data_IF_133005824194
#
_entry.id   IF_133005824194
#
_cell.length_a   1.000
_cell.length_b   1.000
_cell.length_c   1.000
_cell.angle_alpha   90.00
_cell.angle_beta   90.00
_cell.angle_gamma   90.00
#
_symmetry.space_group_name_H-M   'P 1'
#
loop_
_entity.id
_entity.type
_entity.pdbx_description
1 polymer ?
#
# COMPACT_ATOMS: atom_id res chain seq x y z
N UNK A 1 -10.66 10.17 11.66
CA UNK A 1 -9.63 11.31 12.31
C UNK A 1 -10.12 12.58 11.17
N UNK A 2 -9.96 13.89 11.77
CA UNK A 2 -10.55 15.05 10.76
C UNK A 2 -9.25 15.42 10.57
N UNK A 3 -9.59 15.57 9.10
CA UNK A 3 -7.78 15.95 8.43
C UNK A 3 -7.62 17.44 9.66
N UNK A 4 -7.95 18.25 9.88
CA UNK A 4 -7.82 19.83 11.06
C UNK A 4 -6.78 18.80 12.38
N UNK A 5 -7.35 17.69 12.61
CA UNK A 5 -6.43 17.02 14.35
C UNK A 5 -5.27 16.69 13.58
N UNK A 6 -5.25 16.02 12.41
CA UNK A 6 -3.54 15.14 11.99
C UNK A 6 -3.11 16.94 11.55
N UNK A 7 -3.37 17.90 11.19
CA UNK A 7 -2.74 18.78 10.39
C UNK A 7 -1.81 20.03 11.97
N UNK A 8 -3.01 19.80 12.71
CA UNK A 8 -2.66 19.92 13.94
C UNK A 8 -1.39 19.40 14.86
N UNK A 9 -1.95 18.33 15.23
CA UNK A 9 -0.64 17.48 15.35
C UNK A 9 0.62 17.44 15.27
N UNK A 10 1.08 17.98 13.75
CA UNK A 10 1.77 18.34 13.34
C UNK A 10 2.27 19.93 13.32
N UNK A 11 2.04 20.44 13.99
CA UNK A 11 2.09 21.96 14.13
C UNK A 11 2.05 22.82 12.88
N UNK A 12 0.91 22.21 11.88
CA UNK A 12 0.99 22.68 10.53
C UNK A 12 2.22 22.92 9.79
N UNK A 13 3.19 22.62 10.04
CA UNK A 13 4.11 22.94 9.03
C UNK A 13 4.60 21.98 7.56
N UNK A 14 5.20 22.83 7.14
CA UNK A 14 5.18 22.18 5.18
C UNK A 14 6.31 21.33 5.40
N UNK A 15 7.39 21.30 6.87
CA UNK A 15 8.14 19.87 6.66
C UNK A 15 7.68 18.48 6.97
N UNK A 16 6.46 18.92 7.75
CA UNK A 16 5.75 17.16 8.03
C UNK A 16 4.64 16.70 6.95
N UNK A 17 4.71 17.49 5.90
CA UNK A 17 3.70 17.04 4.70
C UNK A 17 3.83 15.38 4.74
N UNK A 18 4.95 14.59 4.39
CA UNK A 18 4.70 13.32 4.65
C UNK A 18 4.08 12.56 5.52
N UNK A 19 4.51 12.93 6.72
CA UNK A 19 4.07 12.56 7.72
C UNK A 19 2.57 12.60 7.68
N UNK A 20 2.08 13.66 7.35
CA UNK A 20 0.19 14.38 7.47
C UNK A 20 -0.08 13.43 6.25
N UNK A 21 0.45 13.38 4.85
CA UNK A 21 -0.20 12.39 4.08
C UNK A 21 -0.31 10.80 4.65
N UNK A 22 0.69 10.41 5.46
CA UNK A 22 0.65 8.82 5.70
C UNK A 22 -0.47 8.97 6.56
N UNK A 23 -0.68 9.73 7.33
CA UNK A 23 -1.76 9.48 8.67
C UNK A 23 -3.26 9.80 7.96
N UNK A 24 -3.22 10.68 6.89
CA UNK A 24 -4.37 10.49 6.05
C UNK A 24 -4.67 9.69 5.58
N UNK A 25 -3.68 8.87 4.77
CA UNK A 25 -3.90 7.65 4.02
C UNK A 25 -4.15 6.48 5.18
N UNK A 26 -3.72 6.47 6.65
CA UNK A 26 -3.69 5.14 7.06
C UNK A 26 -5.10 6.14 8.15
N UNK A 27 -5.70 6.77 7.82
CA UNK A 27 -7.07 6.60 8.60
C UNK A 27 -8.04 6.43 7.83
N UNK A 28 -7.71 6.68 6.37
CA UNK A 28 -8.79 5.79 5.54
C UNK A 28 -9.03 4.46 5.45
N UNK A 29 -10.34 3.69 5.49
CA UNK A 29 -10.17 2.27 5.64
C UNK A 29 -10.12 2.06 4.05
N UNK A 30 -9.72 2.97 2.83
CA UNK A 30 -9.68 2.27 1.68
C UNK A 30 -8.17 2.80 1.05
N UNK A 31 -7.08 3.17 2.49
CA UNK A 31 -5.60 3.53 2.21
C UNK A 31 -5.36 3.79 1.50
N UNK A 32 -6.38 5.63 0.91
CA UNK A 32 -5.96 6.50 0.10
C UNK A 32 -5.73 7.74 0.46
N UNK A 33 -5.55 8.70 -0.72
CA UNK A 33 -5.70 9.84 -0.37
C UNK A 33 -6.58 10.57 -1.34
N UNK A 34 -7.83 10.99 -1.37
CA UNK A 34 -8.71 11.47 -1.78
C UNK A 34 -8.39 12.99 -2.77
N UNK A 35 -9.12 13.46 -3.75
CA UNK A 35 -9.12 14.60 -4.24
C UNK A 35 -9.47 15.86 -2.44
N UNK A 36 -10.53 15.40 -1.91
CA UNK A 36 -10.61 16.10 -1.04
C UNK A 36 -10.20 16.06 0.12
N UNK A 37 -9.18 15.17 0.09
CA UNK A 37 -8.42 15.49 1.77
C UNK A 37 -7.36 16.26 1.10
N UNK A 38 -6.77 16.29 -0.40
CA UNK A 38 -5.63 17.35 -0.70
C UNK A 38 -6.18 18.64 -0.73
N UNK A 39 -7.20 18.83 -1.00
CA UNK A 39 -8.16 20.56 -1.00
C UNK A 39 -8.11 21.05 0.58
N UNK A 40 -8.86 20.01 1.33
CA UNK A 40 -8.51 20.27 2.83
C UNK A 40 -7.55 20.44 3.37
N UNK A 41 -6.34 19.65 2.79
CA UNK A 41 -5.09 19.77 3.07
C UNK A 41 -4.10 21.43 3.19
N UNK A 42 -4.34 21.44 1.63
CA UNK A 42 -4.05 22.29 1.02
C UNK A 42 -4.55 23.94 1.76
N UNK A 43 -6.01 24.14 2.16
CA UNK A 43 -6.50 25.14 3.15
C UNK A 43 -5.65 25.21 4.39
N UNK A 44 -5.50 24.40 4.91
CA UNK A 44 -5.18 24.12 6.28
C UNK A 44 -3.49 24.58 6.72
N UNK A 45 -2.96 24.09 5.63
CA UNK A 45 -1.82 24.50 6.24
C UNK A 45 -0.96 25.32 4.95
N UNK A 46 -1.67 26.33 3.99
CA UNK A 46 -1.35 26.83 3.20
C UNK A 46 -1.01 26.66 1.72
N UNK A 47 -0.45 25.68 1.35
CA UNK A 47 0.44 24.98 0.76
C UNK A 47 -0.43 24.48 -0.61
N UNK A 48 -0.18 25.30 -2.25
CA UNK A 48 -0.78 24.72 -2.83
C UNK A 48 -0.94 23.16 -3.41
N UNK A 49 -2.83 23.05 -4.06
CA UNK A 49 -2.93 21.65 -4.35
C UNK A 49 -1.68 20.77 -5.33
N UNK A 50 -1.03 21.72 -5.96
CA UNK A 50 -0.60 20.94 -7.25
C UNK A 50 0.63 20.77 -6.48
N UNK A 51 1.56 21.41 -5.68
CA UNK A 51 2.90 21.04 -4.70
C UNK A 51 2.38 19.92 -3.33
N UNK A 52 0.85 19.67 -2.94
CA UNK A 52 0.97 18.38 -2.48
C UNK A 52 0.71 17.27 -3.08
N UNK A 53 -0.06 17.67 -4.33
CA UNK A 53 -0.38 16.42 -5.39
C UNK A 53 0.70 15.58 -5.99
N UNK A 54 2.07 17.17 -6.51
CA UNK A 54 2.74 16.51 -7.16
C UNK A 54 4.59 15.96 -5.79
N UNK A 55 3.89 16.20 -4.50
CA UNK A 55 4.59 15.16 -3.67
C UNK A 55 4.60 14.21 -3.23
N UNK A 56 3.01 13.70 -3.38
CA UNK A 56 2.20 12.60 -3.04
C UNK A 56 2.46 11.30 -3.94
N UNK A 57 2.17 12.33 -5.71
CA UNK A 57 2.25 11.36 -6.77
C UNK A 57 3.86 10.91 -6.81
N UNK A 58 5.15 11.49 -6.25
CA UNK A 58 6.57 11.08 -6.46
C UNK A 58 6.68 9.84 -5.68
N UNK A 59 5.89 9.63 -4.23
CA UNK A 59 6.18 8.96 -3.13
C UNK A 59 5.46 7.35 -3.99
N UNK A 60 6.01 6.34 -4.13
CA UNK A 60 4.91 5.03 -4.44
C UNK A 60 3.93 4.29 -3.10
N UNK A 61 4.49 4.78 -1.94
CA UNK A 61 3.69 4.78 -1.00
C UNK A 61 2.07 4.70 -0.78
N UNK A 62 1.82 6.69 -1.49
CA UNK A 62 0.84 6.74 -1.30
C UNK A 62 -0.17 6.36 -2.84
N UNK A 63 -1.41 6.21 -2.10
CA UNK A 63 -2.28 6.13 -3.34
C UNK A 63 -3.29 7.03 -3.89
N UNK A 64 -3.76 7.66 -4.59
CA UNK A 64 -4.90 8.35 -5.29
C UNK A 64 -5.80 7.36 -5.69
N UNK A 65 -5.95 6.25 -5.36
CA UNK A 65 -7.20 5.42 -6.00
C UNK A 65 -7.19 4.71 -4.38
N UNK A 66 -8.62 3.96 -4.19
CA UNK A 66 -9.13 2.99 -3.11
C UNK A 66 -8.11 1.54 -3.52
N UNK A 67 -7.84 1.31 -2.17
CA UNK A 67 -6.94 0.26 -2.11
C UNK A 67 -7.79 -0.29 -1.27
N UNK A 68 -7.30 -2.05 -1.23
CA UNK A 68 -8.31 -3.24 -0.49
C UNK A 68 -7.53 -2.72 1.40
N UNK A 69 -8.40 -3.64 2.29
CA UNK A 69 -7.82 -3.69 3.36
C UNK A 69 -6.74 -4.42 3.42
N UNK A 70 -6.33 -5.28 2.72
CA UNK A 70 -5.01 -6.17 2.81
C UNK A 70 -3.87 -5.96 1.29
N UNK A 71 -3.15 -5.30 1.79
CA UNK A 71 -2.32 -4.77 0.41
C UNK A 71 -0.76 -5.57 0.27
N UNK A 72 -0.88 -6.55 -0.61
CA UNK A 72 -0.12 -7.46 -0.76
C UNK A 72 1.19 -7.25 -1.95
N UNK A 73 2.22 -6.26 -1.66
CA UNK A 73 3.62 -5.78 -2.19
C UNK A 73 4.93 -7.12 -2.06
N UNK A 74 4.57 -7.82 -3.73
CA UNK A 74 5.87 -8.76 -3.87
C UNK A 74 6.51 -7.77 -4.46
N UNK A 75 7.85 -8.18 -3.82
CA UNK A 75 9.13 -7.39 -4.11
C UNK A 75 9.79 -7.43 -5.55
N UNK A 76 9.99 -6.82 -6.63
CA UNK A 76 10.44 -7.02 -8.33
C UNK A 76 11.69 -7.09 -7.86
N UNK A 77 12.65 -6.36 -6.93
CA UNK A 77 13.83 -6.33 -7.13
C UNK A 77 14.86 -7.37 -7.70
N UNK A 78 16.05 -6.98 -8.13
CA UNK A 78 16.92 -8.56 -8.73
C UNK A 78 17.34 -9.61 -7.79
N UNK A 79 17.31 -9.95 -6.52
CA UNK A 79 17.48 -10.86 -6.02
C UNK A 79 16.14 -11.71 -5.88
N UNK A 80 14.89 -11.00 -5.60
CA UNK A 80 13.81 -11.78 -5.11
C UNK A 80 13.02 -12.04 -6.76
N UNK A 81 13.12 -11.61 -8.21
CA UNK A 81 13.18 -12.16 -9.26
C UNK A 81 13.99 -13.23 -9.58
N UNK A 82 14.89 -13.64 -9.52
CA UNK A 82 15.67 -14.64 -9.66
C UNK A 82 15.55 -15.73 -8.55
N UNK A 83 14.98 -15.34 -7.32
CA UNK A 83 14.41 -16.32 -6.43
C UNK A 83 12.94 -16.65 -6.74
N UNK A 84 12.23 -16.14 -7.83
CA UNK A 84 10.94 -16.86 -8.04
C UNK A 84 10.15 -15.28 -8.14
N UNK A 85 10.55 -14.26 -7.89
CA UNK A 85 9.31 -13.45 -7.42
C UNK A 85 8.15 -13.41 -8.23
N UNK A 86 8.33 -13.64 -9.30
CA UNK A 86 7.54 -13.11 -10.90
C UNK A 86 6.34 -14.38 -10.57
N UNK A 87 6.62 -15.50 -10.45
CA UNK A 87 5.86 -16.78 -10.77
C UNK A 87 5.22 -16.42 -8.70
N UNK A 88 5.46 -15.88 -7.85
CA UNK A 88 4.69 -15.38 -6.66
C UNK A 88 3.48 -14.36 -7.10
N UNK A 89 4.24 -13.33 -8.07
CA UNK A 89 3.28 -12.65 -8.45
C UNK A 89 2.07 -12.95 -9.18
N UNK A 90 2.26 -13.70 -10.11
CA UNK A 90 1.11 -14.76 -10.80
C UNK A 90 0.26 -15.16 -10.25
N UNK A 91 0.50 -16.32 -9.21
CA UNK A 91 0.23 -17.25 -8.08
C UNK A 91 -0.86 -16.07 -7.54
N UNK A 92 -1.01 -14.91 -7.07
CA UNK A 92 -1.09 -14.01 -6.35
C UNK A 92 -2.66 -13.40 -7.22
N UNK A 93 -1.90 -13.32 -8.63
CA UNK A 93 -2.85 -12.63 -9.50
C UNK A 93 -4.09 -13.64 -9.51
N UNK A 94 -3.86 -14.77 -10.06
CA UNK A 94 -4.78 -15.81 -10.62
C UNK A 94 -5.35 -16.08 -9.41
N UNK A 95 -5.17 -16.41 -8.09
CA UNK A 95 -5.42 -17.11 -6.72
C UNK A 95 -6.48 -15.52 -6.73
N UNK A 96 -6.49 -14.65 -6.84
CA UNK A 96 -7.27 -13.33 -6.23
C UNK A 96 -8.09 -12.96 -8.25
N UNK A 97 -7.97 -13.23 -8.70
CA UNK A 97 -8.62 -12.51 -10.25
C UNK A 97 -8.42 -11.54 -10.40
N UNK A 98 -6.65 -10.70 -10.00
CA UNK A 98 -6.75 -9.65 -10.26
C UNK A 98 -5.45 -8.91 -10.55
N UNK A 99 -4.96 -8.11 -11.45
CA UNK A 99 -3.76 -7.73 -11.79
C UNK A 99 -3.04 -6.62 -11.17
N UNK A 100 -2.08 -6.34 -11.67
CA UNK A 100 -1.13 -5.38 -10.87
C UNK A 100 -1.46 -4.04 -10.76
N UNK A 101 -1.54 -3.42 -9.14
CA UNK A 101 -2.17 -2.29 -8.87
C UNK A 101 -3.61 -2.42 -9.06
N UNK A 102 -4.86 -3.86 -9.33
CA UNK A 102 -5.89 -3.47 -9.04
C UNK A 102 -6.10 -4.26 -7.50
N UNK A 103 -7.37 -3.59 -7.31
CA UNK A 103 -8.29 -4.57 -5.86
C UNK A 103 -8.88 -5.04 -6.14
N UNK A 104 -9.53 -5.97 -5.29
CA UNK A 104 -10.34 -7.82 -5.54
C UNK A 104 -11.63 -6.38 -5.78
N UNK A 105 -12.94 -7.32 -6.09
CA UNK A 105 -14.08 -6.44 -6.39
C UNK A 105 -15.17 -6.77 -4.72
N UNK A 106 -14.21 -7.29 -3.38
CA UNK A 106 -14.86 -7.07 -2.10
C UNK A 106 -14.13 -6.27 -1.38
N UNK A 107 -13.12 -5.05 -2.31
CA UNK A 107 -12.26 -4.33 -1.44
C UNK A 107 -11.59 -5.07 -0.17
N UNK A 108 -11.08 -6.43 -0.48
CA UNK A 108 -10.21 -7.08 0.78
C UNK A 108 -8.94 -6.94 0.55
N UNK A 109 -8.33 -7.49 -1.31
CA UNK A 109 -7.00 -7.17 -1.42
C UNK A 109 -6.69 -6.39 -2.27
N UNK A 110 -5.50 -5.46 -2.29
CA UNK A 110 -4.91 -5.09 -3.78
C UNK A 110 -3.47 -5.23 -3.75
N UNK A 111 -2.65 -5.96 -4.91
CA UNK A 111 -2.12 -6.56 -5.48
C UNK A 111 -1.24 -5.18 -6.14
N UNK A 112 0.28 -5.11 -5.21
CA UNK A 112 0.47 -3.73 -5.89
C UNK A 112 2.73 -4.71 -6.22
N UNK A 113 3.13 -4.08 -7.15
CA UNK A 113 4.68 -4.86 -7.10
C UNK A 113 5.71 -3.25 -5.98
N UNK A 114 6.33 -3.83 -5.34
CA UNK A 114 7.30 -3.04 -4.75
C UNK A 114 8.95 -2.89 -5.04
N UNK A 115 9.72 -2.15 -5.00
CA UNK A 115 10.76 -2.07 -4.73
C UNK A 115 11.61 -3.13 -3.60
N UNK A 116 12.79 -2.92 -3.37
CA UNK A 116 13.51 -3.65 -2.14
C UNK A 116 12.88 -3.93 -0.92
N UNK A 117 12.25 -4.74 -0.46
CA UNK A 117 11.66 -4.47 1.03
C UNK A 117 13.23 -4.98 2.06
N UNK A 118 14.32 -4.66 1.34
CA UNK A 118 15.62 -4.70 2.42
C UNK A 118 15.67 -6.66 2.78
N UNK A 119 15.11 -7.44 2.76
CA UNK A 119 14.72 -8.78 3.03
C UNK A 119 15.37 -9.93 2.06
N UNK A 120 16.65 -9.52 1.73
CA UNK A 120 17.09 -10.15 0.66
C UNK A 120 17.30 -11.85 0.97
N UNK A 121 17.97 -11.82 2.15
CA UNK A 121 18.17 -13.31 2.70
C UNK A 121 16.85 -14.05 2.72
N UNK A 122 16.00 -13.84 2.54
CA UNK A 122 14.60 -14.72 2.65
C UNK A 122 13.79 -15.21 1.50
N UNK A 123 14.29 -13.86 0.24
CA UNK A 123 13.97 -13.76 -0.55
C UNK A 123 13.67 -15.44 -1.44
N UNK A 124 12.41 -15.52 -2.04
CA UNK A 124 11.62 -14.45 -2.55
C UNK A 124 10.45 -13.99 -1.65
N UNK A 125 10.15 -12.88 -1.76
CA UNK A 125 9.55 -12.21 -0.49
C UNK A 125 8.61 -11.12 -1.01
N UNK A 126 7.53 -11.40 -0.02
CA UNK A 126 6.16 -10.43 -0.40
C UNK A 126 5.97 -9.52 1.14
N UNK A 127 4.96 -8.21 1.21
CA UNK A 127 4.30 -7.89 2.60
C UNK A 127 3.26 -7.95 2.20
N UNK A 128 3.00 -7.82 3.03
CA UNK A 128 1.32 -7.94 3.30
C UNK A 128 1.09 -7.02 4.55
N UNK A 129 0.41 -5.40 3.94
CA UNK A 129 0.01 -4.58 5.40
C UNK A 129 1.80 -4.15 5.64
N UNK A 130 1.90 -4.61 7.23
CA UNK A 130 3.21 -4.66 7.60
C UNK A 130 4.03 -5.53 7.89
N UNK A 131 3.32 -6.80 7.87
CA UNK A 131 4.16 -7.88 7.76
C UNK A 131 4.97 -9.20 6.79
N UNK A 132 5.85 -9.46 7.11
CA UNK A 132 6.84 -9.17 5.63
C UNK A 132 6.55 -11.26 5.66
N UNK A 133 6.51 -11.27 4.71
CA UNK A 133 6.82 -12.77 4.33
C UNK A 133 8.10 -13.15 3.45
N UNK A 134 8.53 -13.93 3.49
CA UNK A 134 9.95 -14.54 3.23
C UNK A 134 9.92 -16.03 2.46
N UNK A 135 11.11 -16.74 1.87
CA UNK A 135 10.37 -17.85 1.13
C UNK A 135 9.65 -18.55 0.98
N UNK A 136 9.19 -17.49 -0.11
CA UNK A 136 7.58 -18.13 -0.87
C UNK A 136 7.50 -18.93 -1.63
N UNK A 137 6.29 -19.81 -1.48
CA UNK A 137 6.33 -20.56 -2.29
C UNK A 137 4.73 -20.60 -3.16
N UNK A 138 4.63 -21.00 -4.28
CA UNK A 138 3.02 -20.65 -4.71
C UNK A 138 2.09 -21.47 -3.42
N UNK A 139 2.61 -22.91 -3.09
CA UNK A 139 1.76 -23.02 -1.94
C UNK A 139 1.66 -22.40 -0.11
N UNK A 140 2.74 -21.70 -0.21
CA UNK A 140 2.75 -20.80 1.10
C UNK A 140 1.98 -19.83 0.78
N UNK A 141 2.00 -19.02 -0.22
CA UNK A 141 1.38 -17.37 -0.74
C UNK A 141 -0.52 -18.28 -0.36
N UNK A 142 -0.60 -18.97 -1.07
CA UNK A 142 -2.20 -19.36 -1.28
C UNK A 142 -2.56 -19.83 -0.38
N UNK A 143 -1.89 -20.32 1.35
CA UNK A 143 -2.45 -20.38 2.37
C UNK A 143 -2.46 -19.21 3.10
N UNK A 144 -1.34 -18.62 2.76
CA UNK A 144 -1.55 -16.93 3.45
C UNK A 144 -2.64 -16.74 3.46
N UNK A 145 -3.15 -16.27 2.01
CA UNK A 145 -4.45 -15.67 1.84
C UNK A 145 -5.79 -16.66 2.08
N UNK A 146 -5.71 -17.59 2.21
CA UNK A 146 -7.15 -18.50 2.36
C UNK A 146 -7.38 -18.28 4.07
N UNK A 147 -6.17 -17.78 4.98
CA UNK A 147 -6.04 -17.74 6.61
C UNK A 147 -6.80 -16.09 6.45
N UNK A 148 -6.17 -15.22 5.47
CA UNK A 148 -6.61 -14.25 5.65
C UNK A 148 -8.30 -14.04 5.53
N UNK A 149 -8.60 -14.84 4.20
CA UNK A 149 -9.74 -14.92 3.63
C UNK A 149 -11.01 -15.24 4.76
N UNK A 150 -10.33 -16.59 5.47
CA UNK A 150 -11.34 -17.20 6.89
C UNK A 150 -11.44 -16.27 7.75
N UNK A 151 -10.35 -15.52 8.06
CA UNK A 151 -10.52 -14.34 9.76
C UNK A 151 -11.10 -12.98 9.07
N UNK A 152 -11.29 -12.82 8.09
CA UNK A 152 -12.62 -12.12 7.52
C UNK A 152 -14.37 -12.93 7.39
N UNK A 153 -14.11 -13.61 7.47
CA UNK A 153 -15.60 -14.46 7.41
C UNK A 153 -15.76 -14.50 5.60
N UNK A 154 -14.79 -15.05 4.39
CA UNK A 154 -15.01 -14.61 3.45
C UNK A 154 -14.40 -16.00 2.95
#
# INVERSE_FOLDING_TARGET
MKIREIVRKYDRKRENLLQILHEIQDDNPQNYISKKNIELLSEEIGIPVSDIAGTASFYTMFSFKPRGKYIIRVCASPPCHIMGAETIFEVISRELQIEKSETTVDGLFTLEETSCLGVCAVAPAAMINDTVYGHLTGEKIKKILLQIKKKEGK
#
